data_IF_382392547531
#
_entry.id   IF_382392547531
#
_cell.length_a   1.000
_cell.length_b   1.000
_cell.length_c   1.000
_cell.angle_alpha   90.00
_cell.angle_beta   90.00
_cell.angle_gamma   90.00
#
_symmetry.space_group_name_H-M   'P 1'
#
loop_
_entity.id
_entity.type
_entity.pdbx_description
1 polymer ?
#
# COMPACT_ATOMS: atom_id res chain seq x y z
N UNK A 1 -12.73 -7.71 -22.62
CA UNK A 1 -11.97 -8.77 -21.30
C UNK A 1 -11.22 -8.88 -20.79
N UNK A 2 -11.21 -8.82 -19.16
CA UNK A 2 -9.85 -8.60 -18.64
C UNK A 2 -8.80 -10.01 -18.86
N UNK A 3 -7.60 -8.88 -18.66
CA UNK A 3 -6.50 -10.08 -18.98
C UNK A 3 -5.31 -9.21 -17.70
N UNK A 4 -4.13 -10.16 -17.70
CA UNK A 4 -3.31 -9.42 -16.47
C UNK A 4 -2.76 -8.53 -17.08
N UNK A 5 -1.96 -8.85 -18.49
CA UNK A 5 -1.44 -7.48 -19.02
C UNK A 5 -2.38 -6.42 -18.72
N UNK A 6 -3.62 -6.07 -19.54
CA UNK A 6 -4.36 -5.25 -19.30
C UNK A 6 -4.59 -4.64 -17.75
N UNK A 7 -4.62 -5.40 -16.73
CA UNK A 7 -4.66 -4.96 -15.51
C UNK A 7 -3.11 -4.07 -15.03
N UNK A 8 -2.12 -4.69 -15.54
CA UNK A 8 -0.88 -4.30 -15.43
C UNK A 8 -0.38 -3.00 -15.88
N UNK A 9 -1.04 -2.88 -17.35
CA UNK A 9 -1.01 -1.70 -18.07
C UNK A 9 -1.50 -0.25 -16.89
N UNK A 10 -3.19 -0.70 -16.65
CA UNK A 10 -3.61 0.19 -15.72
C UNK A 10 -3.15 0.64 -14.74
N UNK A 11 -2.31 -0.38 -13.91
CA UNK A 11 -2.01 0.45 -12.56
C UNK A 11 -0.41 0.65 -13.00
N UNK A 12 0.00 0.84 -14.34
CA UNK A 12 1.49 1.41 -14.47
C UNK A 12 1.36 2.74 -15.66
N UNK A 13 0.10 2.83 -16.05
CA UNK A 13 0.25 3.78 -16.86
C UNK A 13 -0.05 5.02 -15.95
N UNK A 14 1.23 6.45 -16.18
CA UNK A 14 1.41 7.63 -15.48
C UNK A 14 0.10 8.51 -15.74
N UNK A 15 -0.59 9.19 -14.56
CA UNK A 15 -1.14 10.13 -15.63
C UNK A 15 -0.47 11.42 -15.29
N UNK A 16 -0.76 12.73 -16.30
CA UNK A 16 -0.20 13.69 -16.41
C UNK A 16 0.55 14.42 -15.32
N UNK A 17 -0.25 14.68 -14.08
CA UNK A 17 0.15 15.13 -12.90
C UNK A 17 1.38 14.45 -12.55
N UNK A 18 1.28 13.07 -12.64
CA UNK A 18 2.70 12.31 -12.07
C UNK A 18 3.68 12.55 -13.39
N UNK A 19 3.42 12.51 -14.33
CA UNK A 19 4.31 13.18 -14.90
C UNK A 19 4.73 14.40 -14.82
N UNK A 20 3.89 15.23 -14.51
CA UNK A 20 4.75 16.92 -13.74
C UNK A 20 5.24 16.80 -12.77
N UNK A 21 5.08 15.58 -11.54
CA UNK A 21 5.63 16.38 -10.46
C UNK A 21 6.95 14.98 -10.41
N UNK A 22 7.43 14.20 -11.20
CA UNK A 22 8.49 13.58 -11.15
C UNK A 22 9.50 14.01 -12.13
N UNK A 23 9.15 14.77 -12.65
CA UNK A 23 10.04 16.02 -13.07
C UNK A 23 10.72 17.22 -12.37
N UNK A 24 10.04 17.01 -11.57
CA UNK A 24 10.40 18.28 -10.00
C UNK A 24 10.83 17.22 -9.05
N UNK A 25 11.25 16.24 -9.31
CA UNK A 25 12.13 14.93 -7.90
C UNK A 25 13.38 15.06 -8.57
N UNK A 26 14.03 15.26 -7.50
CA UNK A 26 15.96 15.58 -8.18
C UNK A 26 16.59 14.16 -7.93
N UNK A 27 17.68 13.75 -8.32
CA UNK A 27 18.07 12.40 -8.64
C UNK A 27 17.17 11.00 -8.91
N UNK A 28 17.65 9.98 -8.30
CA UNK A 28 17.27 8.71 -8.77
C UNK A 28 16.26 8.12 -7.65
N UNK A 29 15.70 7.35 -7.87
CA UNK A 29 14.67 6.61 -7.14
C UNK A 29 14.63 5.36 -6.63
N UNK A 30 15.03 4.49 -5.53
CA UNK A 30 15.23 3.64 -5.19
C UNK A 30 14.21 3.12 -3.91
N UNK A 31 13.14 1.55 -4.41
CA UNK A 31 12.56 1.25 -3.48
C UNK A 31 12.84 -0.19 -2.83
N UNK A 32 13.06 0.03 -1.57
CA UNK A 32 13.36 -0.66 -0.34
C UNK A 32 11.55 -1.47 0.17
N UNK A 33 11.95 -3.22 -0.86
CA UNK A 33 10.78 -3.79 -0.33
C UNK A 33 9.90 -4.33 -1.37
N UNK A 34 10.58 -3.62 -3.02
CA UNK A 34 10.22 -3.97 -4.29
C UNK A 34 9.35 -5.11 -4.69
N UNK A 35 9.79 -6.56 -3.91
CA UNK A 35 9.27 -7.69 -4.30
C UNK A 35 8.15 -7.92 -3.93
N UNK A 36 7.64 -7.21 -3.12
CA UNK A 36 6.02 -7.08 -2.58
C UNK A 36 4.94 -6.76 -3.66
N UNK A 37 3.30 -7.05 -3.26
CA UNK A 37 2.47 -6.91 -3.72
C UNK A 37 2.63 -5.52 -4.69
N UNK A 38 2.78 -4.56 -4.60
CA UNK A 38 2.52 -2.91 -5.07
C UNK A 38 3.53 -2.74 -5.47
N UNK A 39 5.25 -3.10 -4.99
CA UNK A 39 6.86 -2.95 -5.58
C UNK A 39 6.44 -2.63 -7.00
N UNK A 40 6.32 -3.73 -7.75
CA UNK A 40 6.85 -4.07 -9.08
C UNK A 40 5.81 -2.98 -9.92
N UNK A 41 4.14 -3.05 -9.70
CA UNK A 41 3.81 -1.81 -10.31
C UNK A 41 3.57 -0.19 -9.96
N UNK A 42 4.91 -0.22 -8.62
CA UNK A 42 4.97 1.32 -8.44
C UNK A 42 6.25 1.31 -9.16
N UNK A 43 7.18 0.98 -8.79
CA UNK A 43 8.78 1.17 -9.94
C UNK A 43 8.42 1.11 -11.59
N UNK A 44 7.44 0.35 -11.98
CA UNK A 44 7.15 0.38 -13.37
C UNK A 44 6.51 1.48 -13.60
N UNK A 45 5.56 2.20 -12.83
CA UNK A 45 4.70 3.45 -12.94
C UNK A 45 5.76 4.56 -12.76
N UNK A 46 6.90 4.25 -11.86
CA UNK A 46 8.11 5.70 -12.13
C UNK A 46 8.79 5.28 -13.30
N UNK A 47 9.10 4.78 -13.86
CA UNK A 47 10.33 4.03 -14.99
C UNK A 47 9.27 4.72 -15.79
N UNK A 48 7.63 4.69 -16.11
CA UNK A 48 6.96 5.36 -17.30
C UNK A 48 7.16 6.46 -17.24
N UNK A 49 6.27 6.81 -15.89
CA UNK A 49 6.42 8.46 -16.14
C UNK A 49 7.83 9.15 -16.14
N UNK A 50 8.80 8.71 -16.02
CA UNK A 50 9.84 9.57 -16.02
C UNK A 50 10.50 9.23 -17.50
N UNK A 51 10.00 8.27 -18.44
CA UNK A 51 10.29 7.93 -19.72
C UNK A 51 9.08 9.26 -20.78
N UNK A 52 8.16 9.22 -19.70
CA UNK A 52 7.04 10.23 -20.42
C UNK A 52 7.32 11.30 -20.47
N UNK A 53 7.95 12.12 -19.26
CA UNK A 53 8.40 13.49 -18.74
C UNK A 53 9.96 13.87 -19.95
N UNK A 54 10.28 12.96 -20.83
CA UNK A 54 11.65 13.13 -21.31
C UNK A 54 12.92 13.34 -20.01
N UNK A 55 12.49 13.00 -18.84
CA UNK A 55 14.05 12.94 -18.07
C UNK A 55 14.92 11.61 -18.01
N UNK A 56 15.98 11.38 -17.32
CA UNK A 56 16.83 10.62 -17.24
C UNK A 56 17.21 10.37 -15.95
N UNK A 57 16.64 9.24 -15.19
CA UNK A 57 16.36 9.31 -13.57
C UNK A 57 16.77 7.35 -13.84
N UNK A 58 17.40 6.75 -12.59
CA UNK A 58 17.18 5.15 -12.58
C UNK A 58 15.78 5.37 -11.18
N UNK A 59 15.26 3.86 -11.43
CA UNK A 59 14.36 3.65 -10.60
C UNK A 59 15.21 2.19 -10.52
N UNK A 60 15.72 1.98 -8.77
CA UNK A 60 16.40 0.98 -8.66
C UNK A 60 15.13 -0.15 -7.52
N UNK A 61 14.76 -1.01 -7.57
CA UNK A 61 14.12 -1.93 -6.98
C UNK A 61 14.81 -3.00 -6.58
N UNK A 62 14.75 -2.65 -5.08
CA UNK A 62 15.58 -3.60 -4.00
C UNK A 62 14.69 -4.77 -3.68
N UNK A 63 14.63 -6.10 -3.46
CA UNK A 63 14.18 -7.44 -2.20
C UNK A 63 14.93 -8.40 -2.64
N UNK A 64 14.86 -9.68 -2.21
CA UNK A 64 15.09 -10.97 -2.02
C UNK A 64 14.79 -11.50 -3.47
N UNK A 65 13.72 -10.83 -3.97
CA UNK A 65 12.98 -11.33 -5.36
C UNK A 65 12.42 -12.91 -5.43
N UNK A 66 11.76 -12.91 -4.06
CA UNK A 66 11.46 -14.99 -3.75
C UNK A 66 10.41 -15.23 -4.70
N UNK A 67 9.23 -14.20 -5.53
CA UNK A 67 8.73 -14.28 -7.11
C UNK A 67 9.20 -13.90 -7.93
N UNK A 68 9.85 -14.93 -8.80
CA UNK A 68 10.30 -14.62 -10.58
C UNK A 68 9.48 -14.34 -11.29
N UNK A 69 8.02 -14.20 -10.97
CA UNK A 69 7.32 -13.63 -11.83
C UNK A 69 7.40 -11.90 -11.79
N UNK A 70 7.76 -11.03 -10.34
CA UNK A 70 7.81 -10.31 -9.80
C UNK A 70 9.02 -9.49 -10.31
N UNK A 71 10.25 -10.29 -10.43
CA UNK A 71 11.28 -10.11 -10.80
C UNK A 71 11.58 -9.71 -12.48
N UNK A 72 10.57 -11.03 -13.42
CA UNK A 72 10.62 -10.75 -14.45
C UNK A 72 9.79 -9.64 -15.17
N UNK A 73 8.70 -8.95 -14.58
CA UNK A 73 7.95 -7.90 -14.69
C UNK A 73 8.73 -6.87 -14.49
N UNK A 74 9.90 -6.76 -13.78
CA UNK A 74 10.15 -5.46 -13.50
C UNK A 74 11.36 -5.45 -15.21
N UNK A 75 12.31 -6.31 -14.88
CA UNK A 75 12.78 -6.85 -15.97
C UNK A 75 12.39 -6.30 -17.36
N UNK A 76 11.57 -6.66 -17.75
CA UNK A 76 10.32 -6.60 -18.92
C UNK A 76 10.32 -5.65 -18.92
N UNK A 77 10.34 -4.48 -18.19
CA UNK A 77 9.71 -2.91 -18.27
C UNK A 77 10.95 -2.28 -18.16
N UNK A 78 12.35 -2.61 -17.71
CA UNK A 78 13.45 -1.62 -17.72
C UNK A 78 14.24 -1.43 -16.36
N UNK A 79 13.14 -1.80 -15.56
CA UNK A 79 13.49 -1.49 -13.86
C UNK A 79 15.06 -2.04 -13.63
N UNK A 80 15.87 -1.47 -13.20
CA UNK A 80 17.23 -2.11 -12.23
C UNK A 80 16.94 -2.49 -11.39
N UNK A 81 17.30 -3.86 -11.19
CA UNK A 81 17.37 -5.13 -9.82
C UNK A 81 18.70 -5.02 -8.88
N UNK A 82 17.80 -4.75 -7.79
CA UNK A 82 19.14 -5.47 -7.05
C UNK A 82 18.37 -5.97 -6.17
N UNK A 83 19.37 -7.65 -6.06
CA UNK A 83 18.68 -8.90 -5.10
C UNK A 83 19.63 -8.29 -3.37
N UNK A 84 18.68 -8.09 -2.58
CA UNK A 84 19.43 -8.09 -1.10
C UNK A 84 18.35 -8.19 0.12
N UNK A 85 19.24 -9.45 1.20
CA UNK A 85 18.45 -9.12 2.35
C UNK A 85 18.66 -7.92 2.86
N UNK A 86 17.54 -6.98 3.34
CA UNK A 86 18.00 -5.66 4.06
C UNK A 86 17.98 -6.14 5.46
N UNK A 87 18.00 -6.88 5.96
CA UNK A 87 18.22 -7.38 7.31
C UNK A 87 19.36 -7.59 7.58
N UNK A 88 20.60 -8.02 6.24
CA UNK A 88 21.58 -8.04 6.34
C UNK A 88 22.35 -6.94 6.59
N UNK A 89 23.35 -6.91 7.41
CA UNK A 89 24.01 -5.39 7.37
C UNK A 89 24.82 -5.21 6.38
N UNK A 90 25.62 -5.72 5.44
CA UNK A 90 26.62 -6.14 4.50
C UNK A 90 25.93 -5.72 3.63
N UNK A 91 24.82 -6.47 2.77
CA UNK A 91 23.97 -6.19 1.93
C UNK A 91 23.75 -4.51 2.17
N UNK A 92 22.58 -4.60 2.97
CA UNK A 92 22.52 -2.90 3.14
C UNK A 92 23.11 -2.00 2.73
N UNK A 93 24.41 -2.19 3.66
CA UNK A 93 25.51 -1.32 3.42
C UNK A 93 26.21 -1.15 1.93
N UNK A 94 25.97 -2.55 1.25
CA UNK A 94 26.25 -2.27 0.07
C UNK A 94 25.41 -1.79 -1.14
N UNK A 95 24.14 -1.11 -1.31
CA UNK A 95 23.20 -0.55 -1.84
C UNK A 95 23.88 0.88 -1.99
N UNK A 96 23.91 1.58 -3.28
CA UNK A 96 24.06 3.06 -3.77
C UNK A 96 23.48 3.90 -3.15
N UNK A 97 24.30 5.01 -2.58
CA UNK A 97 23.47 6.24 -2.32
C UNK A 97 22.57 6.37 -3.02
N UNK A 98 21.53 7.33 -3.17
CA UNK A 98 20.51 7.84 -3.86
C UNK A 98 19.68 8.94 -3.23
N UNK A 99 19.21 9.86 -4.06
CA UNK A 99 18.44 11.00 -3.19
C UNK A 99 17.37 10.88 -2.86
N UNK A 100 16.47 9.90 -3.45
CA UNK A 100 15.18 9.20 -3.15
C UNK A 100 15.01 7.78 -2.77
N UNK A 101 14.30 7.99 -1.67
CA UNK A 101 13.96 6.22 -1.10
C UNK A 101 12.45 6.14 -1.21
N UNK A 102 11.98 4.99 -1.48
CA UNK A 102 10.18 4.79 -1.68
C UNK A 102 10.08 3.27 -0.34
N UNK A 103 10.36 3.68 0.79
CA UNK A 103 10.69 2.25 2.04
C UNK A 103 9.19 1.50 1.85
N UNK A 104 8.88 0.90 1.80
CA UNK A 104 7.81 -0.71 1.46
C UNK A 104 8.41 -1.95 1.79
N UNK A 105 9.23 -1.95 2.48
CA UNK A 105 9.37 -3.47 3.34
C UNK A 105 8.71 -3.67 4.57
N UNK A 106 8.72 -4.61 4.89
CA UNK A 106 7.35 -5.11 6.18
C UNK A 106 7.42 -6.49 5.86
N UNK A 107 6.44 -7.06 7.02
CA UNK A 107 6.08 -8.10 7.27
C UNK A 107 4.49 -7.57 8.14
N UNK A 108 3.62 -8.11 6.89
CA UNK A 108 1.95 -8.26 7.93
C UNK A 108 1.26 -9.86 8.60
N UNK A 109 1.60 -10.51 7.58
CA UNK A 109 1.39 -11.63 7.61
C UNK A 109 2.42 -12.76 8.32
N UNK A 110 1.65 -14.12 9.17
CA UNK A 110 2.02 -14.84 9.91
C UNK A 110 2.87 -14.07 10.77
N UNK A 111 1.89 -13.02 11.66
CA UNK A 111 2.97 -12.39 12.95
C UNK A 111 2.53 -13.29 14.25
N UNK A 112 1.58 -14.54 14.15
CA UNK A 112 0.90 -15.13 15.06
C UNK A 112 1.80 -16.57 15.13
N UNK A 113 1.80 -17.26 16.18
CA UNK A 113 2.34 -18.84 16.04
C UNK A 113 4.42 -18.50 16.26
N UNK A 114 4.94 -17.77 17.05
CA UNK A 114 6.23 -18.29 17.60
C UNK A 114 7.32 -17.33 16.33
N UNK A 115 7.00 -16.53 15.36
CA UNK A 115 7.65 -15.38 14.46
C UNK A 115 7.60 -14.51 14.21
N UNK A 116 7.12 -13.99 15.96
CA UNK A 116 6.79 -12.21 16.20
C UNK A 116 8.40 -11.43 16.13
N UNK A 117 9.01 -12.05 16.02
CA UNK A 117 10.60 -11.41 15.95
C UNK A 117 10.64 -11.13 14.31
N UNK A 118 10.54 -11.76 13.82
CA UNK A 118 10.27 -11.57 12.00
C UNK A 118 9.67 -10.56 11.70
N UNK A 119 8.40 -10.22 12.48
CA UNK A 119 7.77 -9.01 12.34
C UNK A 119 8.35 -7.86 13.08
N UNK A 120 8.96 -7.71 14.00
CA UNK A 120 9.45 -6.88 14.36
C UNK A 120 10.84 -6.53 14.31
N UNK A 121 11.86 -7.45 13.27
CA UNK A 121 12.68 -7.04 12.78
C UNK A 121 12.87 -6.54 11.61
N UNK A 122 11.55 -7.02 10.61
CA UNK A 122 11.34 -6.37 9.49
C UNK A 122 10.27 -5.29 9.53
N UNK A 123 10.02 -4.69 10.73
CA UNK A 123 8.77 -3.53 10.86
C UNK A 123 9.35 -2.21 11.58
N UNK A 124 10.18 -2.89 12.55
CA UNK A 124 11.00 -1.96 13.82
C UNK A 124 12.35 -1.94 13.33
N UNK A 125 12.86 -2.88 13.39
CA UNK A 125 14.86 -3.03 13.46
C UNK A 125 15.15 -2.49 12.39
N UNK A 126 14.82 -2.71 10.95
CA UNK A 126 15.23 -2.56 9.57
C UNK A 126 14.99 -1.13 9.86
N UNK A 127 13.83 -0.66 9.64
CA UNK A 127 13.74 0.85 9.61
C UNK A 127 14.87 1.43 10.28
N UNK A 128 15.66 1.46 11.46
CA UNK A 128 16.29 2.07 12.28
C UNK A 128 17.64 1.76 11.39
N UNK A 129 17.65 0.49 11.41
CA UNK A 129 19.30 0.54 10.31
C UNK A 129 19.19 1.35 8.90
N UNK A 130 17.95 1.42 8.00
CA UNK A 130 17.73 2.44 6.89
C UNK A 130 17.35 3.58 7.23
N UNK A 131 17.01 4.37 8.05
CA UNK A 131 17.00 5.54 8.28
C UNK A 131 18.37 6.04 9.07
N UNK A 132 18.70 5.29 9.25
CA UNK A 132 20.34 5.98 9.88
C UNK A 132 21.54 5.68 8.44
N UNK A 133 21.54 4.33 8.02
CA UNK A 133 22.37 4.53 6.57
C UNK A 133 22.19 5.57 5.43
N UNK A 134 20.70 5.53 5.22
CA UNK A 134 20.53 6.76 4.08
C UNK A 134 19.67 7.94 4.59
N UNK A 135 20.23 8.49 6.11
CA UNK A 135 20.14 9.64 6.30
C UNK A 135 19.73 11.22 5.53
N UNK A 136 20.69 10.89 4.66
CA UNK A 136 20.87 12.23 3.77
C UNK A 136 20.10 12.39 2.51
N UNK A 137 19.41 11.11 2.26
CA UNK A 137 18.04 11.12 1.47
C UNK A 137 16.44 11.15 1.83
N UNK A 138 16.50 11.53 0.48
CA UNK A 138 14.37 11.51 1.28
C UNK A 138 13.78 10.39 1.32
N UNK A 139 12.37 10.46 2.03
CA UNK A 139 12.06 8.92 2.17
C UNK A 139 10.76 9.58 1.88
N UNK A 140 10.01 8.51 1.24
CA UNK A 140 8.53 7.76 1.71
C UNK A 140 8.13 6.70 2.23
N UNK A 141 7.86 6.43 2.98
CA UNK A 141 7.76 5.39 4.06
C UNK A 141 6.29 4.97 4.28
N UNK A 142 5.83 3.70 3.50
CA UNK A 142 4.97 3.22 3.99
C UNK A 142 4.52 2.58 5.40
N UNK A 143 3.15 3.14 6.26
CA UNK A 143 2.79 3.09 7.04
C UNK A 143 1.45 2.45 6.79
N UNK A 144 0.88 2.40 7.75
CA UNK A 144 -0.75 1.56 7.86
C UNK A 144 -1.81 2.50 8.55
N UNK A 145 -2.79 2.29 8.11
CA UNK A 145 -4.03 2.89 9.25
C UNK A 145 -4.06 2.08 10.06
N UNK A 146 -4.03 0.46 10.17
CA UNK A 146 -3.95 -0.45 10.94
C UNK A 146 -3.51 0.47 12.58
N UNK A 147 -2.78 1.29 12.44
CA UNK A 147 -1.92 2.07 14.05
C UNK A 147 -3.29 2.53 14.46
N UNK A 148 -4.07 3.37 14.07
CA UNK A 148 -5.50 3.65 14.67
C UNK A 148 -6.40 2.92 15.58
N UNK A 149 -7.23 3.15 16.10
CA UNK A 149 -8.18 2.54 16.81
C UNK A 149 -9.19 2.14 15.94
N UNK A 150 -10.03 1.27 16.33
CA UNK A 150 -11.43 0.71 15.30
C UNK A 150 -12.18 2.07 16.27
N UNK A 151 -12.38 3.04 14.75
CA UNK A 151 -14.17 3.98 15.64
C UNK A 151 -15.54 3.70 15.06
N UNK A 152 -16.08 4.39 15.30
CA UNK A 152 -17.47 4.64 14.61
C UNK A 152 -17.85 5.21 13.29
N UNK A 153 -18.24 4.09 12.50
CA UNK A 153 -18.49 4.22 11.50
C UNK A 153 -18.95 5.97 11.31
N UNK A 154 -19.91 6.26 12.38
CA UNK A 154 -20.34 7.88 12.41
C UNK A 154 -19.08 9.17 12.51
N UNK A 155 -18.06 8.27 13.05
CA UNK A 155 -17.00 9.13 13.07
C UNK A 155 -16.26 9.69 11.80
N UNK A 156 -16.51 8.69 10.72
CA UNK A 156 -15.75 8.95 9.08
C UNK A 156 -14.65 8.51 9.22
N UNK A 157 -13.70 8.51 9.90
CA UNK A 157 -12.17 8.00 10.16
C UNK A 157 -11.48 8.75 11.19
N UNK A 158 -10.09 8.27 10.94
CA UNK A 158 -9.19 9.05 12.10
C UNK A 158 -8.92 9.97 11.00
N UNK A 159 -8.17 11.09 11.45
CA UNK A 159 -7.22 11.93 10.85
C UNK A 159 -6.03 11.92 11.36
N UNK A 160 -4.81 12.64 10.14
CA UNK A 160 -3.85 12.43 11.26
C UNK A 160 -3.15 13.01 12.45
N UNK A 161 -4.27 14.02 13.25
CA UNK A 161 -3.91 14.00 14.74
C UNK A 161 -4.95 13.42 15.50
N UNK A 162 -5.48 12.44 15.42
CA UNK A 162 -6.02 11.74 15.91
C UNK A 162 -4.91 10.52 16.68
N UNK A 163 -5.35 10.13 18.07
CA UNK A 163 -3.93 9.38 19.29
C UNK A 163 -3.86 7.96 18.16
N UNK A 164 -2.87 7.76 17.40
CA UNK A 164 -3.01 6.45 17.55
C UNK A 164 -2.82 5.17 18.53
N UNK A 165 -3.34 4.03 18.61
CA UNK A 165 -4.01 3.07 19.23
C UNK A 165 -3.66 1.87 18.88
N UNK A 166 -2.49 1.27 18.25
CA UNK A 166 -2.64 -0.10 17.84
C UNK A 166 -2.54 -1.43 18.58
N UNK A 167 -2.97 -2.10 17.88
CA UNK A 167 -3.50 -3.69 18.87
C UNK A 167 -2.62 -4.51 17.93
N UNK A 168 -1.97 -5.63 18.91
CA UNK A 168 -1.36 -6.39 18.38
C UNK A 168 0.09 -6.26 16.97
N UNK A 169 0.88 -7.42 16.94
CA UNK A 169 2.30 -7.07 16.73
C UNK A 169 2.49 -6.58 15.61
N UNK A 170 1.37 -6.57 13.93
CA UNK A 170 2.03 -5.67 13.53
C UNK A 170 1.81 -4.65 13.24
N UNK A 171 0.63 -4.25 14.21
CA UNK A 171 0.34 -2.58 14.04
C UNK A 171 0.96 -1.79 14.75
N UNK A 172 1.91 -2.69 15.74
CA UNK A 172 2.58 -1.66 17.04
C UNK A 172 3.86 -2.11 16.03
N UNK A 173 4.22 -2.88 15.37
CA UNK A 173 5.88 -2.97 14.65
C UNK A 173 5.42 -2.14 13.87
N UNK A 174 4.84 -1.28 12.94
CA UNK A 174 4.33 -0.55 11.93
C UNK A 174 4.35 0.96 13.02
N UNK A 175 3.91 1.11 13.64
CA UNK A 175 3.87 2.29 14.98
C UNK A 175 4.88 2.84 14.94
N UNK A 176 6.70 1.46 15.31
CA UNK A 176 8.01 2.06 15.74
C UNK A 176 8.43 1.75 14.55
N UNK A 177 7.95 1.37 13.23
CA UNK A 177 8.51 2.01 11.90
C UNK A 177 8.55 3.96 12.02
N UNK A 178 6.92 3.83 12.10
CA UNK A 178 6.87 5.32 12.05
C UNK A 178 7.82 6.26 12.99
N UNK A 179 8.06 5.66 14.08
CA UNK A 179 9.16 6.38 15.31
C UNK A 179 11.01 6.42 14.58
N UNK A 180 11.15 5.33 14.44
CA UNK A 180 12.33 5.25 13.94
C UNK A 180 12.37 6.62 12.34
N UNK A 181 11.85 6.33 11.41
CA UNK A 181 12.39 7.65 10.39
C UNK A 181 11.70 9.02 11.38
N UNK A 182 10.99 8.93 12.15
CA UNK A 182 10.30 10.29 12.98
C UNK A 182 11.67 10.66 13.70
N UNK A 183 12.41 9.48 14.52
CA UNK A 183 13.65 10.53 14.98
C UNK A 183 14.80 10.60 14.20
N UNK A 184 14.68 9.78 13.24
CA UNK A 184 15.87 10.77 11.98
C UNK A 184 15.39 12.04 11.26
N UNK A 185 14.27 12.04 11.63
CA UNK A 185 13.52 13.67 11.11
C UNK A 185 13.93 14.56 11.90
N UNK A 186 13.71 14.30 13.14
CA UNK A 186 14.13 15.25 13.79
C UNK A 186 15.79 15.80 14.75
N UNK A 187 16.65 14.17 14.38
CA UNK A 187 17.79 14.35 14.70
C UNK A 187 18.90 14.61 13.76
N UNK A 188 18.38 14.21 12.78
CA UNK A 188 19.22 14.53 11.20
C UNK A 188 18.88 15.21 10.62
N UNK A 189 17.77 15.52 10.23
CA UNK A 189 16.70 16.53 9.84
C UNK A 189 16.83 15.43 7.89
N UNK A 190 16.68 14.44 8.37
CA UNK A 190 15.71 13.54 7.01
C UNK A 190 14.43 14.18 6.84
N UNK A 191 14.16 13.96 5.32
CA UNK A 191 13.24 14.35 4.79
C UNK A 191 12.27 13.19 4.72
N UNK A 192 11.09 13.06 5.33
CA UNK A 192 10.46 11.93 5.74
C UNK A 192 9.00 12.52 5.41
N UNK A 193 8.03 11.65 4.20
CA UNK A 193 6.72 11.61 3.72
C UNK A 193 6.33 10.25 4.60
N UNK A 194 5.59 10.56 5.89
CA UNK A 194 4.91 9.31 6.63
C UNK A 194 3.83 8.82 5.80
N UNK A 195 3.44 8.01 5.10
CA UNK A 195 2.34 7.58 4.18
C UNK A 195 1.84 6.39 4.89
N UNK A 196 0.59 6.53 5.63
CA UNK A 196 -0.48 5.46 6.22
C UNK A 196 -1.36 5.27 5.13
N UNK A 197 -1.00 4.32 4.74
CA UNK A 197 -2.01 3.49 3.48
C UNK A 197 -3.30 2.78 4.30
N UNK A 198 -4.24 2.96 3.71
CA UNK A 198 -5.51 1.73 4.40
C UNK A 198 -6.12 1.59 2.86
N UNK A 199 -6.11 0.34 2.98
CA UNK A 199 -6.48 -0.69 2.30
C UNK A 199 -6.62 -0.01 0.53
N UNK A 200 -5.05 -0.37 0.25
CA UNK A 200 -4.51 -0.47 -1.39
C UNK A 200 -5.57 -1.59 -2.11
N UNK A 201 -6.35 -1.50 -3.35
CA UNK A 201 -7.14 -2.81 -4.08
C UNK A 201 -6.32 -2.49 -5.21
N UNK A 202 -6.39 -3.63 -5.36
CA UNK A 202 -5.61 -4.55 -6.64
C UNK A 202 -6.73 -5.63 -7.20
N UNK A 203 -7.39 -5.59 -8.32
CA UNK A 203 -7.85 -6.53 -8.74
C UNK A 203 -7.83 -8.31 -8.27
N UNK A 204 -6.64 -8.40 -8.22
CA UNK A 204 -5.78 -9.59 -7.77
C UNK A 204 -5.82 -9.86 -6.16
N UNK A 205 -5.99 -8.80 -5.18
CA UNK A 205 -6.46 -8.92 -4.35
C UNK A 205 -7.05 -7.71 -3.08
N UNK A 206 -7.49 -7.64 -2.10
CA UNK A 206 -8.12 -6.70 -1.61
C UNK A 206 -9.13 -7.17 -0.96
N UNK A 207 -10.00 -6.33 0.06
CA UNK A 207 -11.00 -6.44 0.44
C UNK A 207 -12.55 -6.71 -0.88
N UNK A 208 -12.41 -6.02 -1.70
CA UNK A 208 -13.20 -6.62 -2.56
C UNK A 208 -12.79 -8.01 -3.42
N UNK A 209 -11.94 -8.49 -3.88
CA UNK A 209 -11.65 -9.78 -3.85
C UNK A 209 -11.89 -10.57 -2.93
N UNK A 210 -10.96 -10.53 -1.99
CA UNK A 210 -11.90 -11.70 -1.24
C UNK A 210 -13.46 -11.66 -0.50
N UNK A 211 -14.30 -10.59 -0.50
CA UNK A 211 -15.94 -10.33 -0.95
C UNK A 211 -16.39 -11.15 -2.48
N UNK A 212 -15.80 -10.48 -3.29
CA UNK A 212 -16.12 -11.94 -4.84
C UNK A 212 -15.70 -12.96 -4.29
N UNK A 213 -15.21 -13.62 -3.92
CA UNK A 213 -14.26 -14.82 -4.00
C UNK A 213 -15.72 -15.81 -3.04
N UNK A 214 -15.69 -15.43 -1.96
CA UNK A 214 -16.71 -15.64 -0.68
C UNK A 214 -17.49 -15.81 -1.77
N UNK A 215 -18.53 -14.87 -2.64
CA UNK A 215 -19.69 -14.92 -3.20
C UNK A 215 -19.68 -16.13 -4.42
N UNK A 216 -18.30 -16.59 -4.94
CA UNK A 216 -18.36 -17.31 -5.65
C UNK A 216 -18.08 -18.68 -5.05
N UNK A 217 -17.64 -18.89 -4.37
CA UNK A 217 -17.42 -20.24 -3.06
C UNK A 217 -18.80 -20.49 -2.65
N UNK A 218 -19.52 -19.52 -2.49
CA UNK A 218 -20.98 -19.15 -1.48
C UNK A 218 -20.71 -19.23 0.32
N UNK A 219 -19.48 -18.74 0.21
CA UNK A 219 -19.01 -18.90 1.48
C UNK A 219 -19.53 -17.20 2.41
N UNK A 220 -20.14 -17.40 3.60
CA UNK A 220 -20.23 -16.55 4.16
C UNK A 220 -19.28 -15.24 4.70
N UNK A 221 -19.87 -14.35 4.16
CA UNK A 221 -19.28 -12.67 4.52
C UNK A 221 -19.52 -12.25 6.10
N UNK A 222 -18.54 -11.82 6.36
CA UNK A 222 -18.64 -11.58 7.92
C UNK A 222 -19.31 -10.03 7.93
N UNK A 223 -20.31 -9.59 8.84
CA UNK A 223 -20.75 -7.96 8.73
C UNK A 223 -20.16 -7.23 10.51
N UNK A 224 -19.09 -7.92 11.28
CA UNK A 224 -18.79 -7.53 12.21
C UNK A 224 -18.16 -6.37 12.12
N UNK A 225 -17.17 -6.02 10.44
CA UNK A 225 -16.72 -4.80 10.42
C UNK A 225 -17.23 -4.61 9.03
N UNK A 226 -18.59 -3.41 9.09
CA UNK A 226 -19.72 -3.12 8.44
C UNK A 226 -19.05 -2.51 6.90
N UNK A 227 -17.94 -1.65 7.31
CA UNK A 227 -17.53 -0.24 6.62
C UNK A 227 -16.03 -0.59 5.99
N UNK A 228 -15.57 0.07 5.14
CA UNK A 228 -14.48 -0.02 5.20
C UNK A 228 -14.01 1.31 3.76
N UNK A 229 -13.02 2.12 3.84
CA UNK A 229 -12.42 2.84 2.68
C UNK A 229 -11.17 2.17 2.21
N UNK A 230 -11.09 2.66 1.13
CA UNK A 230 -10.46 2.00 -0.23
C UNK A 230 -9.96 2.76 -0.92
N UNK A 231 -8.76 2.42 -1.58
CA UNK A 231 -7.84 3.42 -2.96
C UNK A 231 -7.76 2.07 -4.09
N UNK A 232 -7.79 2.28 -5.22
CA UNK A 232 -7.02 2.07 -6.44
C UNK A 232 -5.58 1.62 -6.31
N UNK A 233 -5.14 0.56 -6.15
CA UNK A 233 -3.40 0.79 -5.94
C UNK A 233 -2.87 1.76 -7.20
N UNK A 234 -3.29 1.69 -8.09
CA UNK A 234 -2.54 2.38 -9.20
C UNK A 234 -2.45 4.09 -8.61
N UNK A 235 -3.35 4.37 -8.44
CA UNK A 235 -3.56 5.79 -7.73
C UNK A 235 -2.66 6.24 -6.36
N UNK A 236 -2.76 4.79 -5.71
CA UNK A 236 -1.72 4.77 -4.39
C UNK A 236 -0.18 4.77 -4.77
N UNK A 237 -0.19 4.18 -5.28
CA UNK A 237 1.55 3.99 -5.80
C UNK A 237 1.66 5.73 -6.54
N UNK A 238 1.13 5.78 -7.51
CA UNK A 238 1.03 7.63 -7.56
C UNK A 238 1.14 8.45 -6.20
N UNK A 239 0.38 8.32 -5.52
CA UNK A 239 0.56 9.27 -4.82
C UNK A 239 1.81 9.01 -4.35
N UNK A 240 2.59 7.33 -3.54
CA UNK A 240 3.62 7.18 -2.68
C UNK A 240 5.10 8.15 -4.00
N UNK A 241 4.76 8.06 -5.18
CA UNK A 241 6.09 8.75 -6.04
C UNK A 241 5.64 9.96 -5.83
N UNK A 242 4.78 10.92 -5.79
CA UNK A 242 4.32 12.12 -5.97
C UNK A 242 5.09 12.41 -4.65
N UNK A 243 4.51 12.11 -3.53
CA UNK A 243 4.84 12.13 -2.15
C UNK A 243 6.35 12.52 -1.44
N UNK A 244 7.45 11.87 -2.51
CA UNK A 244 8.42 11.92 -2.34
C UNK A 244 9.05 14.29 -2.08
N UNK A 245 7.99 14.45 -3.12
CA UNK A 245 7.60 16.42 -2.99
C UNK A 245 7.39 16.80 -1.74
N UNK A 246 6.72 15.98 -1.03
CA UNK A 246 6.37 16.44 0.27
C UNK A 246 6.25 15.69 1.12
N UNK A 247 7.75 15.21 0.92
CA UNK A 247 8.81 14.51 2.59
C UNK A 247 9.54 15.97 3.12
N UNK A 248 9.95 16.19 4.29
CA UNK A 248 9.93 17.43 5.16
C UNK A 248 10.59 16.97 6.54
N UNK A 249 11.03 17.86 7.13
CA UNK A 249 12.16 17.84 8.54
C UNK A 249 11.47 18.82 9.13
N UNK A 250 10.75 18.56 10.32
CA UNK A 250 10.13 17.38 10.96
C UNK A 250 9.43 16.86 9.79
N UNK A 251 9.12 15.02 9.79
CA UNK A 251 8.25 14.19 9.61
C UNK A 251 6.81 14.58 9.23
N UNK A 252 6.64 14.29 8.02
CA UNK A 252 5.14 14.98 7.55
C UNK A 252 4.44 13.70 7.25
N UNK A 253 3.52 12.99 7.91
CA UNK A 253 2.17 12.04 7.88
C UNK A 253 1.18 12.77 7.19
N UNK A 254 0.41 11.58 6.76
CA UNK A 254 -0.72 11.97 5.57
C UNK A 254 -1.05 10.40 5.76
N UNK A 255 -2.86 10.27 5.96
CA UNK A 255 -3.47 9.42 5.67
C UNK A 255 -3.58 8.90 4.08
N UNK A 256 -3.64 7.93 3.39
CA UNK A 256 -3.71 7.88 1.93
C UNK A 256 -5.14 6.35 1.71
N UNK A 257 -5.95 6.76 1.61
CA UNK A 257 -7.62 5.76 1.12
C UNK A 257 -7.99 6.59 0.15
N UNK A 258 -9.09 5.80 -0.47
CA UNK A 258 -10.11 6.72 -0.93
C UNK A 258 -11.11 7.29 0.00
N UNK A 259 -11.85 8.07 -0.78
CA UNK A 259 -12.64 9.49 0.45
C UNK A 259 -13.90 8.54 0.35
N UNK A 260 -14.44 7.50 -0.53
CA UNK A 260 -15.76 7.01 0.08
C UNK A 260 -15.86 5.49 1.23
N UNK A 261 -16.26 5.93 2.06
CA UNK A 261 -16.81 5.24 3.38
C UNK A 261 -17.72 3.76 2.84
N UNK A 262 -17.28 2.95 2.32
CA UNK A 262 -17.85 1.88 1.56
C UNK A 262 -18.54 0.69 2.52
N UNK A 263 -20.34 0.52 2.20
CA UNK A 263 -20.63 -0.93 3.05
C UNK A 263 -20.08 -2.48 2.18
N UNK A 264 -19.88 -3.05 3.45
CA UNK A 264 -19.41 -4.30 2.94
C UNK A 264 -20.67 -4.73 2.73
N UNK A 265 -22.24 -4.89 3.10
CA UNK A 265 -22.80 -5.55 2.67
C UNK A 265 -23.47 -4.83 1.21
N UNK A 266 -23.60 -3.58 1.32
CA UNK A 266 -23.93 -2.80 -0.05
C UNK A 266 -22.79 -3.30 -1.27
N UNK A 267 -21.31 -3.29 -0.81
CA UNK A 267 -20.64 -3.51 -2.35
C UNK A 267 -20.73 -5.45 -2.65
N UNK A 268 -21.13 -6.24 -1.35
CA UNK A 268 -21.08 -7.49 -1.45
C UNK A 268 -22.25 -8.00 -2.79
N UNK A 269 -23.35 -7.22 -1.93
CA UNK A 269 -24.58 -7.16 -3.08
C UNK A 269 -24.52 -6.72 -4.58
N UNK A 270 -23.60 -5.49 -4.80
CA UNK A 270 -23.52 -4.91 -6.08
C UNK A 270 -22.57 -5.79 -6.57
N UNK A 271 -21.59 -5.96 -6.03
CA UNK A 271 -20.69 -7.67 -6.40
C UNK A 271 -21.29 -8.71 -6.78
N UNK A 272 -22.57 -9.42 -5.77
CA UNK A 272 -23.47 -10.47 -6.50
C UNK A 272 -24.43 -10.18 -7.70
N UNK A 273 -24.82 -9.12 -7.75
CA UNK A 273 -25.38 -8.53 -9.09
C UNK A 273 -24.54 -8.98 -10.50
N UNK A 274 -23.56 -8.61 -10.40
CA UNK A 274 -22.71 -8.41 -11.71
C UNK A 274 -22.06 -9.76 -11.51
N UNK A 275 -21.58 -10.70 -10.75
CA UNK A 275 -21.01 -11.75 -10.75
C UNK A 275 -22.50 -13.11 -10.69
N UNK A 276 -23.67 -12.64 -10.83
CA UNK A 276 -24.84 -13.36 -11.14
C UNK A 276 -25.16 -14.36 -10.17
N UNK A 277 -24.68 -14.14 -8.85
CA UNK A 277 -24.97 -14.84 -7.49
C UNK A 277 -25.10 -14.18 -5.96
N UNK A 278 -25.99 -14.91 -5.27
CA UNK A 278 -26.29 -13.88 -4.58
C UNK A 278 -25.10 -14.02 -2.96
N UNK A 279 -24.94 -12.70 -2.59
CA UNK A 279 -24.05 -13.10 -1.22
C UNK A 279 -24.76 -13.39 0.23
N UNK A 280 -23.75 -14.69 0.99
CA UNK A 280 -24.31 -15.19 2.20
C UNK A 280 -23.31 -14.25 3.38
N UNK A 281 -24.51 -13.69 4.04
CA UNK A 281 -24.03 -12.92 5.04
C UNK A 281 -24.01 -14.04 6.62
N UNK A 282 -22.97 -13.54 7.20
CA UNK A 282 -22.78 -13.69 9.02
C UNK A 282 -22.76 -12.80 9.53
N UNK A 283 -23.59 -13.21 10.94
CA UNK A 283 -23.36 -12.06 12.23
C UNK A 283 -24.14 -10.80 11.93
N UNK A 284 -24.04 -10.14 13.10
CA UNK A 284 -24.44 -8.34 12.86
C UNK A 284 -24.09 -7.69 12.61
N UNK A 285 -24.32 -6.52 11.64
CA UNK A 285 -23.36 -5.32 11.23
C UNK A 285 -23.53 -4.33 12.35
N UNK A 286 -21.83 -4.46 12.40
CA UNK A 286 -21.18 -3.84 14.06
C UNK A 286 -21.01 -2.10 13.13
N UNK A 287 -20.84 -1.80 13.89
CA UNK A 287 -21.03 -0.26 14.02
C UNK A 287 -19.50 0.97 13.72
N UNK A 288 -19.00 -0.21 13.62
CA UNK A 288 -17.38 0.52 13.83
C UNK A 288 -16.09 -0.29 12.80
N UNK A 289 -15.49 0.45 12.35
CA UNK A 289 -14.49 -0.04 11.47
C UNK A 289 -12.73 0.38 11.74
N UNK A 290 -11.70 -0.01 11.02
CA UNK A 290 -10.83 0.90 10.85
C UNK A 290 -10.59 1.52 9.39
N UNK A 291 -11.27 2.96 9.81
CA UNK A 291 -11.45 4.13 9.19
C UNK A 291 -10.41 5.37 9.18
N UNK A 292 -9.95 5.90 8.32
CA UNK A 292 -8.91 6.90 7.83
C UNK A 292 -9.69 8.08 7.05
N UNK A 293 -10.09 9.44 7.84
CA UNK A 293 -9.88 10.65 6.63
C UNK A 293 -8.43 10.72 6.23
N UNK A 294 -9.41 11.18 4.53
CA UNK A 294 -8.01 11.25 3.28
C UNK A 294 -8.48 12.55 2.98
N UNK A 295 -9.21 13.24 3.54
CA UNK A 295 -9.30 14.76 3.40
C UNK A 295 -7.70 15.44 2.66
N UNK A 296 -6.99 15.17 3.94
CA UNK A 296 -5.15 16.01 3.19
C UNK A 296 -4.59 15.50 2.29
N UNK A 297 -4.99 13.98 1.45
CA UNK A 297 -4.76 13.80 0.80
C UNK A 297 -5.19 13.94 -0.61
N UNK A 298 -6.63 14.50 -0.42
CA UNK A 298 -7.34 15.00 -1.37
C UNK A 298 -6.85 16.29 -1.80
N UNK A 299 -6.74 17.15 -0.53
CA UNK A 299 -6.32 18.46 -0.99
C UNK A 299 -5.04 18.77 -1.60
N UNK A 300 -4.30 17.64 -1.53
CA UNK A 300 -2.48 17.85 -1.47
C UNK A 300 -2.69 17.29 -3.22
N UNK A 301 -3.63 15.76 -3.69
CA UNK A 301 -3.30 15.54 -4.32
C UNK A 301 -4.15 15.54 -5.25
N UNK A 302 -5.67 15.57 -5.27
CA UNK A 302 -6.86 15.62 -5.95
C UNK A 302 -7.40 14.27 -5.66
N UNK A 303 -8.92 14.05 -6.45
CA UNK A 303 -9.31 12.95 -5.63
C UNK A 303 -8.91 11.54 -6.76
N UNK A 304 -9.16 10.29 -6.79
CA UNK A 304 -8.77 9.51 -7.44
C UNK A 304 -9.74 9.62 -8.33
N UNK A 305 -9.10 9.32 -10.01
CA UNK A 305 -10.12 9.24 -11.09
C UNK A 305 -11.19 7.25 -11.11
N UNK A 306 -10.64 6.92 -9.70
CA UNK A 306 -11.11 5.49 -9.78
C UNK A 306 -12.10 5.68 -8.53
N UNK A 307 -13.35 5.70 -9.03
CA UNK A 307 -14.40 5.58 -8.30
C UNK A 307 -14.44 4.27 -7.17
N UNK A 308 -14.83 3.79 -6.20
CA UNK A 308 -15.62 2.61 -5.74
C UNK A 308 -16.51 2.01 -6.18
N UNK A 309 -17.42 2.26 -7.01
CA UNK A 309 -18.20 1.71 -8.18
C UNK A 309 -17.63 1.08 -9.19
N UNK A 310 -16.62 1.85 -9.77
CA UNK A 310 -15.87 1.62 -10.99
C UNK A 310 -14.84 0.54 -10.46
N UNK A 311 -14.12 0.18 -9.23
CA UNK A 311 -13.64 -1.23 -8.62
C UNK A 311 -14.42 -2.08 -8.10
N UNK A 312 -15.74 -2.14 -7.75
CA UNK A 312 -16.66 -2.83 -7.60
C UNK A 312 -16.81 -4.07 -8.80
N UNK A 313 -17.48 -2.87 -10.17
CA UNK A 313 -17.14 -3.37 -10.80
C UNK A 313 -16.51 -4.33 -11.64
N UNK A 314 -15.02 -3.55 -11.69
CA UNK A 314 -14.44 -4.18 -12.56
C UNK A 314 -13.50 -5.44 -11.58
N UNK A 315 -13.78 -5.22 -10.33
CA UNK A 315 -13.51 -6.77 -9.16
C UNK A 315 -14.53 -8.42 -10.00
N UNK A 316 -15.87 -7.65 -10.51
CA UNK A 316 -16.47 -8.43 -10.83
C UNK A 316 -15.89 -9.01 -11.88
N UNK A 317 -15.88 -8.28 -13.46
CA UNK A 317 -15.45 -8.65 -14.18
C UNK A 317 -14.06 -9.42 -14.49
N UNK A 318 -13.06 -8.91 -13.52
CA UNK A 318 -11.85 -9.55 -13.35
C UNK A 318 -11.70 -10.87 -12.75
N UNK A 319 -12.93 -11.26 -11.71
CA UNK A 319 -13.10 -12.54 -11.36
C UNK A 319 -13.56 -13.26 -12.25
N UNK A 320 -14.50 -13.17 -13.43
CA UNK A 320 -15.42 -13.66 -14.35
C UNK A 320 -14.27 -13.67 -15.06
N UNK A 321 -13.33 -13.34 -15.56
CA UNK A 321 -12.18 -13.46 -16.44
C UNK A 321 -11.43 -14.67 -16.72
N UNK A 322 -11.59 -15.38 -15.34
CA UNK A 322 -10.70 -16.39 -14.67
C UNK A 322 -8.93 -15.91 -15.02
N UNK A 323 -8.59 -14.62 -14.94
CA UNK A 323 -7.11 -14.06 -14.73
C UNK A 323 -6.72 -14.16 -13.64
N UNK A 324 -5.57 -14.37 -13.36
CA UNK A 324 -4.58 -14.65 -12.47
C UNK A 324 -4.89 -13.90 -10.95
N UNK A 325 -4.76 -14.75 -10.07
CA UNK A 325 -5.23 -13.64 -8.40
C UNK A 325 -3.37 -14.43 -7.79
N UNK A 326 -3.75 -13.29 -6.14
CA UNK A 326 -2.79 -13.58 -5.79
C UNK A 326 -2.88 -14.66 -4.38
N UNK A 327 -4.04 -15.01 -4.15
CA UNK A 327 -4.76 -16.08 -3.45
C UNK A 327 -4.50 -15.61 -1.76
N UNK A 328 -4.59 -14.67 -1.44
CA UNK A 328 -4.23 -13.97 0.07
C UNK A 328 -4.89 -13.31 0.43
N UNK A 329 -5.11 -13.95 1.58
CA UNK A 329 -6.84 -12.86 2.48
C UNK A 329 -5.58 -11.79 2.55
N UNK A 330 -7.08 -10.90 3.21
CA UNK A 330 -6.56 -9.52 3.49
C UNK A 330 -6.68 -9.38 4.86
N UNK A 331 -7.77 -10.28 5.34
CA UNK A 331 -7.92 -10.41 6.82
C UNK A 331 -8.75 -9.36 7.32
N UNK A 332 -9.64 -8.47 6.50
CA UNK A 332 -10.21 -7.11 6.62
C UNK A 332 -11.21 -6.96 7.67
N UNK A 333 -11.69 -8.44 8.28
CA UNK A 333 -12.81 -8.48 9.19
C UNK A 333 -11.96 -8.43 10.49
N UNK A 334 -10.36 -9.16 10.76
CA UNK A 334 -9.69 -8.63 11.85
C UNK A 334 -9.84 -7.54 12.36
N UNK A 335 -9.91 -7.46 14.22
CA UNK A 335 -10.22 -6.42 14.81
C UNK A 335 -9.02 -6.32 15.85
N UNK A 336 -8.47 -7.32 16.22
CA UNK A 336 -7.58 -7.51 17.18
C UNK A 336 -6.38 -7.27 17.06
N UNK A 337 -5.78 -7.28 15.54
CA UNK A 337 -4.49 -7.01 15.47
C UNK A 337 -3.76 -8.49 14.81
N UNK A 338 -4.59 -9.66 14.85
CA UNK A 338 -3.69 -11.04 14.26
C UNK A 338 -3.87 -11.02 13.02
N UNK A 339 -3.23 -11.19 12.34
CA UNK A 339 -3.12 -10.84 10.90
C UNK A 339 -1.66 -12.92 10.17
#
# INVERSE_FOLDING_TARGET
>A
MWTEEKLNELLTTPSDKLVHDIAKIDGDIMVLGAGGKMGPTLCILAKKAIEKAGISKRVIAVSRFSDAYALDLLHSNGVETISADLLDPDSLNSLPDVENIIFMAGRKFGTDGGSEYLTWAMNATLPSFVAYRFRKSRFVVFSSGNIYPIVPVSQGGCTENDKVAPSGEYPMSVLARERAFEYASQKYGTRVFNYRLNFAVDLRYGVLYDCARKIMEGTPISLATPCFNFIWQGTANEIAIRGLLYAEAPMRTMNVTGPETVSIRKASLKLGEYLGKEPVFEGDEGDSAFLSDSSLAMETFGYPDVSANTLIRWQAEYMLSGSRTLDKPTHFEERKGSY
#
